data_IF_030063224416
#
_entry.id   IF_030063224416
#
_cell.length_a   1.000
_cell.length_b   1.000
_cell.length_c   1.000
_cell.angle_alpha   90.00
_cell.angle_beta   90.00
_cell.angle_gamma   90.00
#
_symmetry.space_group_name_H-M   'P 1'
#
loop_
_entity.id
_entity.type
_entity.pdbx_description
1 polymer ?
#
# COMPACT_ATOMS: atom_id res chain seq x y z
N UNK A 1 3.86 9.94 -9.21
CA UNK A 1 3.30 10.40 -8.32
C UNK A 1 2.38 8.89 -7.66
N UNK A 2 2.40 8.08 -8.95
CA UNK A 2 1.36 6.66 -8.51
C UNK A 2 2.00 5.66 -7.26
N UNK A 3 3.10 5.93 -7.57
CA UNK A 3 4.18 5.12 -6.73
C UNK A 3 3.84 5.43 -4.53
N UNK A 4 3.47 7.02 -4.87
CA UNK A 4 3.02 7.31 -3.56
C UNK A 4 2.26 7.22 -3.13
N UNK A 5 0.53 7.53 -3.99
CA UNK A 5 -0.43 7.39 -3.54
C UNK A 5 -0.72 6.12 -3.70
N UNK A 6 -0.71 4.67 -3.61
CA UNK A 6 -0.36 3.51 -3.72
C UNK A 6 0.07 2.86 -3.08
N UNK A 7 1.47 3.22 -2.90
CA UNK A 7 1.95 2.93 -1.37
C UNK A 7 1.34 3.13 -0.08
N UNK A 8 1.09 4.75 -0.32
CA UNK A 8 0.34 4.95 0.97
C UNK A 8 -0.94 4.50 1.76
N UNK A 9 -1.87 4.14 -0.32
CA UNK A 9 -3.28 3.21 0.55
C UNK A 9 -3.16 1.44 0.95
N UNK A 10 -1.75 0.61 0.16
CA UNK A 10 -1.73 -0.18 0.07
C UNK A 10 -0.93 -0.86 1.28
N UNK A 11 0.41 -0.59 1.54
CA UNK A 11 1.00 -0.62 2.51
C UNK A 11 1.00 0.71 3.87
N UNK A 12 0.55 -0.05 4.49
CA UNK A 12 0.33 0.84 6.28
C UNK A 12 1.56 0.87 7.09
N UNK A 13 2.53 -0.35 6.88
CA UNK A 13 3.71 -0.90 7.51
C UNK A 13 4.71 0.46 7.04
N UNK A 14 4.68 0.89 6.21
CA UNK A 14 5.78 1.14 5.95
C UNK A 14 5.86 2.75 5.61
N UNK A 15 6.93 3.54 6.01
CA UNK A 15 7.12 5.11 5.98
C UNK A 15 7.29 5.78 5.01
N UNK A 16 6.82 6.98 4.53
CA UNK A 16 6.96 7.73 3.50
C UNK A 16 8.77 8.22 3.51
N UNK A 17 9.82 8.48 2.79
CA UNK A 17 10.03 8.68 1.21
C UNK A 17 10.23 6.87 0.92
N UNK A 18 10.47 6.17 1.99
CA UNK A 18 11.30 4.81 1.38
C UNK A 18 10.35 3.44 0.89
N UNK A 19 9.39 3.57 1.11
CA UNK A 19 8.27 2.31 0.31
C UNK A 19 7.92 3.25 -0.80
N UNK A 20 8.10 4.48 -1.11
CA UNK A 20 7.78 4.78 -2.51
C UNK A 20 8.94 4.45 -3.47
N UNK A 21 10.31 4.39 -3.11
CA UNK A 21 11.51 4.49 -3.52
C UNK A 21 11.51 3.06 -3.61
N UNK A 22 11.46 2.25 -2.90
CA UNK A 22 11.33 0.62 -2.70
C UNK A 22 10.55 0.39 -3.97
N UNK A 23 9.22 0.85 -4.25
CA UNK A 23 8.49 0.53 -5.24
C UNK A 23 8.82 0.91 -6.57
N UNK A 24 8.81 1.91 -6.99
CA UNK A 24 9.84 2.39 -8.18
C UNK A 24 10.85 1.73 -8.81
N UNK A 25 11.79 1.44 -7.53
CA UNK A 25 13.11 0.67 -7.74
C UNK A 25 12.87 -0.47 -8.25
N UNK A 26 11.93 -1.48 -7.78
CA UNK A 26 11.30 -2.70 -8.25
C UNK A 26 10.81 -2.64 -9.49
N UNK A 27 9.96 -1.76 -9.71
CA UNK A 27 9.59 -1.42 -10.71
C UNK A 27 10.21 -1.25 -12.15
N UNK A 28 11.20 -0.32 -11.85
CA UNK A 28 11.92 -0.22 -12.72
C UNK A 28 13.04 -1.08 -12.79
N UNK A 29 13.55 -1.68 -12.06
CA UNK A 29 14.28 -3.62 -13.03
C UNK A 29 13.73 -4.38 -13.41
N UNK A 30 12.20 -4.49 -13.23
CA UNK A 30 11.27 -5.05 -13.75
C UNK A 30 11.00 -4.89 -15.49
N UNK A 31 10.56 -3.40 -15.56
CA UNK A 31 10.66 -2.69 -17.11
C UNK A 31 12.19 -2.84 -17.75
N UNK A 32 13.23 -2.80 -17.20
CA UNK A 32 14.55 -2.65 -17.35
C UNK A 32 14.80 -4.08 -18.05
N UNK A 33 14.54 -5.07 -17.32
CA UNK A 33 14.28 -6.49 -17.77
C UNK A 33 13.46 -7.14 -18.83
N UNK A 34 12.35 -6.23 -18.79
CA UNK A 34 11.70 -6.80 -19.89
C UNK A 34 11.99 -5.72 -21.59
N UNK A 35 12.71 -4.88 -21.27
CA UNK A 35 13.31 -4.36 -22.17
C UNK A 35 14.40 -5.22 -22.77
N UNK A 36 15.13 -5.59 -21.85
CA UNK A 36 16.32 -6.03 -22.57
C UNK A 36 15.91 -7.97 -22.66
N UNK A 37 14.89 -8.41 -22.53
CA UNK A 37 14.31 -9.77 -22.79
C UNK A 37 14.29 -9.35 -24.55
N UNK A 38 13.68 -8.32 -24.92
CA UNK A 38 13.04 -7.73 -26.13
C UNK A 38 13.66 -7.28 -26.84
N UNK A 39 14.79 -6.60 -26.81
CA UNK A 39 16.34 -6.66 -27.16
C UNK A 39 16.88 -7.53 -27.82
N UNK A 40 16.95 -8.38 -27.02
CA UNK A 40 17.73 -9.79 -26.84
C UNK A 40 17.42 -10.42 -28.07
N UNK A 41 16.30 -10.60 -28.35
CA UNK A 41 15.93 -10.86 -29.70
C UNK A 41 15.85 -10.44 -31.05
N UNK A 42 16.77 -9.27 -30.84
CA UNK A 42 16.93 -8.32 -31.95
C UNK A 42 18.72 -8.52 -32.53
N UNK A 43 19.00 -9.74 -31.99
CA UNK A 43 21.00 -10.18 -32.49
C UNK A 43 20.55 -11.22 -33.63
N UNK A 44 20.30 -10.66 -34.55
CA UNK A 44 21.00 -11.34 -35.62
C UNK A 44 21.92 -12.04 -35.39
N UNK A 45 21.60 -13.63 -35.50
CA UNK A 45 22.92 -14.50 -35.39
C UNK A 45 23.81 -14.71 -36.45
N UNK A 46 23.25 -13.62 -37.83
CA UNK A 46 24.65 -13.97 -38.98
C UNK A 46 25.10 -12.24 -38.71
N UNK A 47 25.67 -11.90 -38.50
CA UNK A 47 26.75 -10.67 -37.70
C UNK A 47 27.88 -11.95 -37.19
N UNK A 48 27.65 -12.67 -36.70
CA UNK A 48 28.69 -13.60 -35.81
C UNK A 48 29.18 -14.08 -36.79
N UNK A 49 29.08 -13.98 -38.09
CA UNK A 49 30.48 -15.05 -38.80
C UNK A 49 31.47 -14.36 -39.46
N UNK A 50 31.62 -13.47 -38.76
CA UNK A 50 33.32 -12.71 -38.55
C UNK A 50 33.73 -12.67 -36.77
N UNK A 51 34.20 -14.05 -36.96
CA UNK A 51 35.32 -14.24 -35.87
C UNK A 51 36.84 -13.75 -36.12
N UNK A 52 37.32 -12.78 -36.06
CA UNK A 52 39.10 -12.65 -35.99
C UNK A 52 39.50 -14.01 -35.60
N UNK A 53 40.33 -14.79 -36.28
CA UNK A 53 41.04 -15.99 -36.35
C UNK A 53 42.83 -16.32 -35.20
N UNK A 54 42.77 -15.06 -34.58
CA UNK A 54 44.25 -15.02 -33.96
C UNK A 54 43.41 -14.75 -32.35
N UNK A 55 44.36 -15.39 -31.70
CA UNK A 55 43.96 -15.75 -29.96
C UNK A 55 45.60 -14.35 -29.85
N UNK A 56 45.58 -13.13 -29.12
CA UNK A 56 46.47 -12.56 -28.92
C UNK A 56 45.72 -11.77 -27.82
N UNK A 57 46.21 -11.86 -26.51
CA UNK A 57 46.03 -10.89 -25.00
C UNK A 57 44.67 -11.03 -24.72
N UNK A 58 44.44 -11.51 -23.21
CA UNK A 58 43.33 -11.39 -22.36
C UNK A 58 43.21 -9.26 -21.91
N UNK A 59 43.11 -8.96 -22.46
CA UNK A 59 42.72 -7.55 -22.33
C UNK A 59 41.62 -7.40 -21.12
N UNK A 60 41.93 -6.75 -19.81
CA UNK A 60 41.20 -6.85 -18.92
C UNK A 60 39.61 -5.82 -18.89
N UNK A 61 39.00 -6.09 -20.39
CA UNK A 61 37.81 -5.47 -20.59
C UNK A 61 36.53 -6.05 -19.24
N UNK A 62 37.01 -5.59 -17.88
CA UNK A 62 35.69 -5.78 -17.74
C UNK A 62 34.55 -5.70 -18.78
N UNK A 63 33.87 -6.22 -18.80
CA UNK A 63 32.44 -6.03 -19.74
C UNK A 63 31.76 -4.88 -19.23
N UNK A 64 32.43 -3.95 -19.60
CA UNK A 64 31.34 -2.62 -20.49
C UNK A 64 30.55 -3.47 -20.84
N UNK A 65 29.71 -4.34 -20.47
CA UNK A 65 28.24 -4.05 -20.60
C UNK A 65 27.67 -2.85 -20.99
N UNK A 66 28.12 -1.94 -22.02
CA UNK A 66 27.56 -0.70 -22.55
C UNK A 66 26.30 -0.40 -22.25
N UNK A 67 25.79 -0.22 -20.95
CA UNK A 67 24.70 0.22 -20.47
C UNK A 67 23.70 0.64 -21.48
N UNK A 68 23.57 0.24 -22.45
CA UNK A 68 22.77 1.38 -23.57
C UNK A 68 21.57 1.96 -22.86
N UNK A 69 21.75 2.90 -23.07
CA UNK A 69 20.89 3.90 -22.39
C UNK A 69 19.47 3.63 -23.00
N UNK A 70 18.45 2.79 -22.87
CA UNK A 70 17.38 2.30 -23.20
C UNK A 70 16.43 2.88 -21.79
N UNK A 71 16.19 4.19 -22.40
CA UNK A 71 14.89 4.68 -21.48
C UNK A 71 13.92 4.08 -21.25
N UNK A 72 13.78 3.15 -20.10
CA UNK A 72 12.48 2.37 -19.62
C UNK A 72 11.99 3.03 -18.81
N UNK A 73 10.82 3.56 -19.52
CA UNK A 73 9.96 4.35 -17.98
C UNK A 73 9.24 3.31 -17.62
N UNK A 74 8.94 3.73 -16.17
CA UNK A 74 8.02 2.82 -15.39
C UNK A 74 6.50 3.81 -15.25
N UNK A 75 5.61 2.69 -16.05
CA UNK A 75 4.07 3.23 -16.70
C UNK A 75 3.48 2.83 -14.59
N UNK A 76 2.31 3.46 -14.37
CA UNK A 76 1.41 3.39 -13.27
C UNK A 76 1.36 2.12 -12.87
N UNK A 77 0.98 1.22 -14.41
CA UNK A 77 0.75 -0.23 -14.14
C UNK A 77 1.78 -1.34 -13.35
N UNK A 78 2.81 -1.02 -13.90
CA UNK A 78 4.11 -1.55 -13.12
C UNK A 78 4.50 -1.62 -11.55
N UNK A 79 3.84 0.13 -11.64
CA UNK A 79 3.83 0.05 -10.12
C UNK A 79 2.90 -0.26 -9.19
N UNK A 80 1.34 -0.61 -9.84
CA UNK A 80 0.28 -1.59 -9.34
C UNK A 80 0.59 -3.44 -9.27
N UNK A 81 1.22 -3.87 -10.32
CA UNK A 81 2.15 -4.99 -10.40
C UNK A 81 2.73 -5.59 -9.43
N UNK A 82 3.61 -4.58 -8.84
CA UNK A 82 4.59 -4.62 -8.04
C UNK A 82 3.75 -4.56 -6.52
N UNK A 83 3.32 -3.65 -6.62
CA UNK A 83 2.18 -3.58 -5.31
C UNK A 83 1.53 -4.60 -5.14
N UNK A 84 0.75 -5.31 -5.61
CA UNK A 84 -0.44 -6.12 -5.86
C UNK A 84 0.99 -7.99 -5.38
N UNK A 85 2.10 -7.76 -6.06
CA UNK A 85 3.00 -8.32 -5.28
C UNK A 85 2.92 -8.81 -4.41
N UNK A 86 3.49 -7.35 -3.75
CA UNK A 86 3.86 -7.29 -2.39
C UNK A 86 2.50 -8.17 -1.49
N UNK A 87 1.44 -7.22 -1.65
CA UNK A 87 0.30 -7.33 -0.85
C UNK A 87 -0.92 -8.45 -0.94
N UNK A 88 -0.57 -9.18 -2.17
CA UNK A 88 -1.59 -10.32 -2.73
C UNK A 88 -2.98 -9.45 -3.20
N UNK A 89 -3.33 -8.41 -3.21
CA UNK A 89 -4.19 -7.31 -3.49
C UNK A 89 -3.95 -6.83 -5.26
N UNK A 90 -5.07 -7.31 -5.95
CA UNK A 90 -4.81 -6.46 -7.31
C UNK A 90 -5.65 -5.54 -7.70
N UNK A 91 -4.89 -4.38 -7.58
CA UNK A 91 -5.09 -2.92 -7.51
C UNK A 91 -5.97 -1.94 -8.84
N UNK A 92 -5.42 -3.03 -9.69
CA UNK A 92 -6.03 -2.65 -11.10
C UNK A 92 -7.20 -2.73 -10.92
N UNK A 93 -8.71 -3.94 -10.79
CA UNK A 93 -10.04 -4.64 -11.06
C UNK A 93 -10.22 -3.61 -9.42
N UNK A 94 -9.57 -3.27 -8.90
CA UNK A 94 -10.49 -2.75 -7.41
C UNK A 94 -10.85 -1.51 -7.27
N UNK A 95 -10.25 -0.35 -8.06
CA UNK A 95 -10.67 1.03 -8.11
C UNK A 95 -12.43 1.37 -8.15
N UNK A 96 -12.58 0.43 -9.57
CA UNK A 96 -14.07 0.86 -9.26
C UNK A 96 -14.95 0.08 -8.30
N UNK A 97 -14.60 -0.95 -8.37
CA UNK A 97 -15.17 -1.86 -7.49
C UNK A 97 -15.13 -1.81 -5.92
N UNK A 98 -14.23 -1.36 -5.93
CA UNK A 98 -13.56 -0.28 -4.35
C UNK A 98 -14.63 1.14 -4.37
N UNK A 99 -14.91 1.59 -4.93
CA UNK A 99 -15.57 2.77 -4.58
C UNK A 99 -17.21 2.88 -4.85
N UNK A 100 -17.80 1.61 -5.14
CA UNK A 100 -19.27 1.15 -5.46
C UNK A 100 -19.54 0.28 -3.92
N UNK A 101 -18.25 -0.34 -3.30
CA UNK A 101 -18.50 -0.82 -2.35
C UNK A 101 -18.23 -0.16 -0.86
N UNK A 102 -17.54 1.32 -1.08
CA UNK A 102 -17.56 2.55 -0.21
C UNK A 102 -19.15 3.07 -0.51
N UNK A 103 -20.04 3.03 -1.12
CA UNK A 103 -21.22 3.28 -1.41
C UNK A 103 -22.33 2.50 -0.24
N UNK A 104 -21.75 1.39 -0.50
CA UNK A 104 -22.69 0.39 -0.09
C UNK A 104 -22.80 0.13 1.59
N UNK A 105 -20.87 -0.33 1.89
CA UNK A 105 -20.51 -0.29 3.08
C UNK A 105 -21.64 -0.47 4.60
N UNK A 106 -22.33 0.79 4.47
CA UNK A 106 -23.11 0.96 5.22
C UNK A 106 -24.17 0.02 5.97
N UNK A 107 -24.78 -0.81 4.36
CA UNK A 107 -25.42 -1.26 4.76
C UNK A 107 -25.44 -2.80 4.72
N UNK A 108 -24.03 -3.15 4.40
CA UNK A 108 -23.59 -4.31 3.90
C UNK A 108 -23.41 -4.67 5.43
N UNK A 109 -22.40 -3.73 6.64
CA UNK A 109 -22.46 -3.62 7.60
C UNK A 109 -23.54 -4.36 8.83
N UNK A 110 -24.74 -3.48 8.53
CA UNK A 110 -25.71 -3.46 9.08
C UNK A 110 -26.51 -5.19 8.83
N UNK A 111 -25.68 -5.81 8.05
CA UNK A 111 -26.55 -6.65 7.60
C UNK A 111 -26.24 -8.07 8.57
N UNK A 112 -24.83 -7.39 8.91
CA UNK A 112 -23.89 -8.85 9.83
C UNK A 112 -24.03 -8.14 11.41
N UNK A 113 -24.20 -6.73 11.49
CA UNK A 113 -24.31 -6.46 13.03
C UNK A 113 -25.55 -6.30 13.32
N UNK A 114 -26.39 -6.90 14.18
CA UNK A 114 -27.41 -6.63 14.41
C UNK A 114 -27.91 -5.58 15.76
N UNK A 115 -27.44 -4.12 15.70
CA UNK A 115 -27.67 -3.38 16.80
C UNK A 115 -26.25 -2.47 16.37
N UNK A 116 -26.50 -1.41 17.42
CA UNK A 116 -25.72 -0.44 17.15
C UNK A 116 -25.71 0.77 15.93
N UNK A 117 -26.67 1.44 15.60
CA UNK A 117 -26.43 1.86 14.20
C UNK A 117 -25.44 2.82 14.22
N UNK A 118 -25.49 3.72 15.29
CA UNK A 118 -24.64 4.96 15.63
C UNK A 118 -22.92 4.38 15.53
N UNK A 119 -22.82 3.33 15.71
CA UNK A 119 -21.63 2.83 15.61
C UNK A 119 -21.07 2.55 14.50
N UNK A 120 -21.78 1.88 13.40
CA UNK A 120 -21.74 1.40 12.05
C UNK A 120 -21.64 2.52 11.18
N UNK A 121 -22.40 3.63 11.80
CA UNK A 121 -22.18 5.17 10.94
C UNK A 121 -21.19 5.75 11.21
N UNK A 122 -20.73 5.96 12.16
CA UNK A 122 -19.31 6.30 12.47
C UNK A 122 -18.19 5.89 11.55
N UNK A 123 -18.13 4.06 12.01
CA UNK A 123 -17.26 3.37 11.22
C UNK A 123 -17.15 3.49 9.47
N UNK A 124 -18.50 3.55 9.23
CA UNK A 124 -18.86 3.88 7.81
C UNK A 124 -17.93 5.05 7.04
N UNK A 125 -18.05 6.13 7.89
CA UNK A 125 -17.62 7.30 7.64
C UNK A 125 -16.31 7.36 7.87
N UNK A 126 -15.63 6.78 8.83
CA UNK A 126 -14.27 6.86 9.40
C UNK A 126 -13.84 6.01 8.40
N UNK A 127 -14.01 5.03 7.37
CA UNK A 127 -13.49 4.37 6.47
C UNK A 127 -13.79 4.72 5.44
N UNK A 128 -14.72 5.82 4.88
CA UNK A 128 -15.13 6.50 3.85
C UNK A 128 -13.72 8.08 4.07
N UNK A 129 -13.85 8.68 5.08
CA UNK A 129 -12.46 9.69 5.37
C UNK A 129 -11.05 8.90 5.18
N UNK A 130 -11.10 7.91 5.73
CA UNK A 130 -9.51 6.85 5.58
C UNK A 130 -9.44 6.48 3.70
N UNK A 131 -10.17 6.15 3.11
CA UNK A 131 -10.18 5.61 1.68
C UNK A 131 -9.86 7.22 0.50
N UNK A 132 -10.33 8.61 1.16
CA UNK A 132 -10.19 9.44 0.93
C UNK A 132 -9.43 10.52 0.94
N UNK A 133 -8.14 9.39 1.98
CA UNK A 133 -6.81 10.18 2.33
C UNK A 133 -7.30 11.25 3.46
N UNK A 134 -8.20 11.61 3.65
CA UNK A 134 -8.23 12.37 4.84
C UNK A 134 -8.47 12.00 6.19
N UNK A 135 -7.31 11.14 6.39
CA UNK A 135 -7.03 10.68 7.64
C UNK A 135 -6.48 12.12 8.88
N UNK A 136 -7.67 12.29 9.40
CA UNK A 136 -7.44 12.77 11.16
C UNK A 136 -6.96 12.24 11.61
N UNK A 137 -5.98 12.60 12.22
CA UNK A 137 -4.84 11.98 13.60
C UNK A 137 -5.90 11.62 14.77
N UNK A 138 -5.87 10.77 15.27
CA UNK A 138 -7.41 10.04 15.84
C UNK A 138 -7.73 11.41 17.47
N UNK A 139 -8.12 12.26 16.83
CA UNK A 139 -8.61 13.00 18.04
C UNK A 139 -9.81 12.52 18.96
N UNK A 140 -10.73 11.68 18.18
CA UNK A 140 -11.83 11.62 18.68
C UNK A 140 -12.10 10.17 19.79
N UNK A 141 -10.68 9.20 19.26
CA UNK A 141 -10.41 8.04 20.39
C UNK A 141 -10.11 8.65 21.62
N UNK A 142 -8.74 9.44 21.82
CA UNK A 142 -8.98 9.97 22.70
C UNK A 142 -9.97 10.39 23.80
N UNK A 143 -11.09 11.26 23.22
CA UNK A 143 -12.14 11.86 24.13
C UNK A 143 -12.89 10.66 24.33
N UNK A 144 -13.23 9.61 23.72
CA UNK A 144 -14.03 8.18 23.90
C UNK A 144 -13.26 7.57 24.86
N UNK A 145 -11.99 7.29 24.95
CA UNK A 145 -11.04 6.79 26.21
C UNK A 145 -10.93 7.38 27.49
N UNK A 146 -11.49 9.04 27.33
CA UNK A 146 -11.72 9.85 28.58
C UNK A 146 -13.22 9.81 29.16
N UNK A 147 -14.07 9.91 28.30
CA UNK A 147 -15.68 9.79 28.72
C UNK A 147 -16.14 8.12 29.26
N UNK A 148 -15.11 7.11 28.28
CA UNK A 148 -15.37 5.77 29.43
C UNK A 148 -14.69 5.67 30.64
N UNK A 149 -13.26 6.02 30.96
CA UNK A 149 -12.73 6.85 32.15
C UNK A 149 -13.65 7.17 33.57
N UNK A 150 -13.80 8.29 33.13
CA UNK A 150 -15.03 9.18 33.57
C UNK A 150 -16.30 8.46 33.77
N UNK A 151 -16.97 7.88 33.34
CA UNK A 151 -18.14 7.23 33.78
C UNK A 151 -17.79 5.61 34.19
N UNK A 152 -16.58 4.97 34.55
CA UNK A 152 -16.23 4.00 35.30
C UNK A 152 -16.00 4.68 36.73
N UNK A 153 -15.00 5.48 36.58
CA UNK A 153 -14.85 6.58 38.06
C UNK A 153 -16.26 6.45 38.70
N UNK A 154 -17.03 7.35 37.97
CA UNK A 154 -18.45 8.16 38.44
C UNK A 154 -19.16 6.75 39.23
N UNK A 155 -19.05 5.57 38.31
CA UNK A 155 -19.92 4.14 39.00
C UNK A 155 -19.41 3.28 40.30
N UNK A 156 -17.93 3.09 39.93
CA UNK A 156 -17.05 3.18 41.11
C UNK A 156 -17.21 3.63 42.25
N UNK A 157 -17.46 5.39 42.32
CA UNK A 157 -17.31 6.17 43.60
C UNK A 157 -18.96 6.07 43.96
N UNK A 158 -19.97 5.91 43.40
CA UNK A 158 -21.41 5.60 43.78
C UNK A 158 -21.74 4.21 44.46
N UNK A 159 -21.28 3.25 44.06
CA UNK A 159 -20.84 2.21 44.72
C UNK A 159 -20.02 1.76 46.53
N UNK A 160 -19.38 2.87 46.39
CA UNK A 160 -18.59 3.00 47.44
C UNK A 160 -19.58 4.25 48.04
N UNK A 161 -19.93 4.87 48.24
CA UNK A 161 -21.15 6.07 48.63
C UNK A 161 -22.27 5.24 49.01
N UNK A 162 -22.52 4.35 48.48
CA UNK A 162 -23.59 3.27 48.98
C UNK A 162 -23.56 2.53 50.30
N UNK A 163 -22.60 2.01 49.51
CA UNK A 163 -21.82 0.68 51.01
C UNK A 163 -21.62 2.27 52.38
N UNK A 164 -21.52 3.08 52.38
CA UNK A 164 -20.99 3.72 53.62
C UNK A 164 -22.57 4.51 54.17
N UNK A 165 -23.26 4.66 52.99
CA UNK A 165 -24.41 5.19 53.74
C UNK A 165 -25.66 4.46 53.74
N UNK A 166 -25.43 2.79 54.09
CA UNK A 166 -26.22 1.72 55.04
C UNK A 166 -25.19 1.20 56.07
N UNK A 167 -24.48 1.79 56.32
CA UNK A 167 -23.23 1.47 57.48
C UNK A 167 -23.62 2.20 58.88
N UNK A 168 -24.78 3.18 58.73
CA UNK A 168 -24.76 5.06 59.58
C UNK A 168 -26.46 4.55 59.72
#
# INVERSE_FOLDING_TARGET
EAAVYQSHRYIPDRFLPDKAIDVIDEAGARVKLRVRREQGNLADWNQLNDWPRSYDEPSATRDECEDTLVSAEVTRDDVEEVIARWTGIPVTSLKEAETQKLLRIELELHERVVSQRPAISALARAIRRSRAGLKNRCVRWARFCSLVRQVLVRQKLLVHLRKYSLAA
#
